data_IF_519921435573
#
_entry.id   IF_519921435573
#
_cell.length_a   1.000
_cell.length_b   1.000
_cell.length_c   1.000
_cell.angle_alpha   90.00
_cell.angle_beta   90.00
_cell.angle_gamma   90.00
#
_symmetry.space_group_name_H-M   'P 1'
#
loop_
_entity.id
_entity.type
_entity.pdbx_description
1 polymer ?
#
# COMPACT_ATOMS: atom_id res chain seq x y z
N UNK A 1 6.46 -15.18 17.56
CA UNK A 1 5.26 -14.13 17.27
C UNK A 1 4.41 -13.91 16.32
N UNK A 2 3.18 -13.68 16.20
CA UNK A 2 2.17 -13.70 14.92
C UNK A 2 2.76 -12.72 14.14
N UNK A 3 3.12 -13.09 12.55
CA UNK A 3 2.97 -12.60 11.65
C UNK A 3 2.00 -13.22 10.34
N UNK A 4 1.15 -12.11 9.83
CA UNK A 4 0.38 -12.68 9.03
C UNK A 4 0.66 -11.35 8.08
N UNK A 5 1.33 -12.57 6.83
CA UNK A 5 1.31 -11.90 5.52
C UNK A 5 0.39 -12.66 4.23
N UNK A 6 -0.17 -11.11 3.79
CA UNK A 6 -0.98 -10.95 2.83
C UNK A 6 -0.90 -9.95 1.24
N UNK A 7 -2.06 -10.34 0.55
CA UNK A 7 -1.76 -9.13 -0.85
C UNK A 7 -3.08 -7.99 -0.54
N UNK A 8 -2.52 -7.02 0.02
CA UNK A 8 -3.66 -5.99 -0.69
C UNK A 8 -4.12 -5.45 -1.73
N UNK A 9 -5.14 -5.21 -2.27
CA UNK A 9 -5.75 -4.96 -3.23
C UNK A 9 -6.71 -3.43 -3.19
N UNK A 10 -6.05 -2.98 -3.96
CA UNK A 10 -6.92 -1.06 -4.21
C UNK A 10 -6.74 -0.34 -5.21
N UNK A 11 -8.29 -0.31 -5.69
CA UNK A 11 -9.03 0.15 -6.88
C UNK A 11 -7.90 1.60 -6.79
N UNK A 12 -7.51 2.23 -7.92
CA UNK A 12 -6.87 3.70 -8.17
C UNK A 12 -7.74 4.10 -9.49
N UNK A 13 -8.06 4.87 -9.68
CA UNK A 13 -9.16 6.01 -10.79
C UNK A 13 -7.57 7.20 -11.20
N UNK A 14 -7.88 7.35 -12.13
CA UNK A 14 -6.65 8.05 -13.16
C UNK A 14 -6.80 9.09 -13.24
N UNK A 15 -6.03 9.98 -12.90
CA UNK A 15 -6.38 11.80 -12.73
C UNK A 15 -7.80 12.16 -14.08
N UNK A 16 -8.74 12.83 -13.56
CA UNK A 16 -9.48 13.21 -14.09
C UNK A 16 -8.93 14.03 -15.35
N UNK A 17 -9.53 13.76 -16.89
CA UNK A 17 -9.37 14.71 -17.61
C UNK A 17 -10.41 15.53 -17.99
N UNK A 18 -9.82 16.74 -18.79
CA UNK A 18 -10.73 18.03 -18.76
C UNK A 18 -11.50 17.19 -19.93
N UNK A 19 -12.76 17.70 -20.31
CA UNK A 19 -13.23 17.35 -21.23
C UNK A 19 -13.76 18.63 -22.51
N UNK A 20 -13.81 18.46 -23.39
CA UNK A 20 -14.25 19.49 -24.81
C UNK A 20 -15.68 20.88 -23.74
N UNK A 21 -16.00 20.50 -23.16
CA UNK A 21 -17.34 21.00 -21.95
C UNK A 21 -16.78 21.53 -20.89
N UNK A 22 -16.74 22.50 -20.98
CA UNK A 22 -16.35 23.49 -19.85
C UNK A 22 -17.07 23.11 -18.21
N UNK A 23 -15.89 22.53 -17.27
CA UNK A 23 -16.66 21.89 -16.15
C UNK A 23 -17.12 20.46 -16.05
N UNK A 24 -17.06 19.77 -16.86
CA UNK A 24 -16.87 18.67 -17.04
C UNK A 24 -16.23 17.67 -17.14
N UNK A 25 -15.62 16.92 -16.41
CA UNK A 25 -14.21 15.67 -16.34
C UNK A 25 -14.72 14.38 -16.24
N UNK A 26 -13.83 13.37 -17.15
CA UNK A 26 -14.06 12.33 -17.36
C UNK A 26 -13.20 11.24 -16.80
N UNK A 27 -13.17 10.35 -15.78
CA UNK A 27 -12.35 9.71 -15.65
C UNK A 27 -12.31 8.49 -16.49
N UNK A 28 -10.98 8.49 -16.84
CA UNK A 28 -10.82 7.73 -18.29
C UNK A 28 -9.91 6.61 -18.04
N UNK A 29 -9.64 6.01 -16.87
CA UNK A 29 -8.93 4.67 -16.39
C UNK A 29 -9.11 4.19 -14.79
N UNK A 30 -9.34 2.98 -14.63
CA UNK A 30 -9.43 2.52 -13.57
C UNK A 30 -8.21 1.33 -13.43
N UNK A 31 -7.25 1.47 -12.71
CA UNK A 31 -6.38 0.44 -12.31
C UNK A 31 -6.58 -0.34 -10.74
N UNK A 32 -6.05 -1.67 -11.09
CA UNK A 32 -6.04 -2.47 -9.76
C UNK A 32 -4.57 -2.36 -9.28
N UNK A 33 -3.92 -1.83 -8.33
CA UNK A 33 -3.15 -2.18 -7.59
C UNK A 33 -2.98 -3.03 -6.74
N UNK A 34 -2.04 -3.82 -6.45
CA UNK A 34 -1.69 -4.87 -5.55
C UNK A 34 -0.36 -4.85 -5.05
N UNK A 35 -0.20 -4.68 -3.51
CA UNK A 35 0.84 -4.61 -2.51
C UNK A 35 0.77 -5.50 -1.72
N UNK A 36 2.02 -6.15 -1.38
CA UNK A 36 2.10 -7.44 -0.20
C UNK A 36 2.01 -6.37 1.31
N UNK A 37 1.36 -7.10 2.19
CA UNK A 37 1.41 -6.73 3.45
C UNK A 37 1.87 -7.71 4.39
N UNK A 38 2.44 -7.39 5.17
CA UNK A 38 3.07 -7.90 6.53
C UNK A 38 2.44 -6.98 7.74
N UNK A 39 1.79 -7.61 8.47
CA UNK A 39 1.26 -7.66 9.97
C UNK A 39 1.74 -8.32 10.86
N UNK A 40 2.45 -7.34 11.98
CA UNK A 40 3.49 -7.75 12.86
C UNK A 40 2.27 -7.29 14.31
N UNK A 41 1.84 -8.33 14.75
CA UNK A 41 1.16 -7.90 16.27
C UNK A 41 1.76 -7.68 17.23
N UNK A 42 3.18 -8.13 17.40
CA UNK A 42 3.89 -7.66 18.44
C UNK A 42 4.93 -7.60 17.88
N UNK A 43 6.23 -6.62 17.91
CA UNK A 43 7.30 -6.46 17.65
C UNK A 43 8.21 -5.48 18.54
N UNK A 44 9.02 -5.89 18.96
CA UNK A 44 10.67 -4.75 19.41
C UNK A 44 11.01 -3.85 18.54
N UNK A 45 11.17 -4.27 17.06
CA UNK A 45 11.69 -3.02 15.76
C UNK A 45 10.82 -2.16 15.18
N UNK A 46 11.42 -1.20 14.54
CA UNK A 46 10.53 -0.59 13.91
C UNK A 46 10.98 0.01 12.39
N UNK A 47 10.66 -0.31 11.28
CA UNK A 47 11.47 -0.38 10.23
C UNK A 47 12.07 1.34 10.51
N UNK A 48 13.44 1.82 9.80
CA UNK A 48 13.57 2.98 9.86
C UNK A 48 13.59 3.65 8.46
N UNK A 49 13.65 4.96 8.59
CA UNK A 49 13.71 6.20 7.54
C UNK A 49 14.34 5.53 6.12
N UNK A 50 15.88 4.70 6.48
CA UNK A 50 16.66 4.02 4.81
C UNK A 50 15.60 2.68 4.55
N UNK A 51 15.00 2.04 5.20
CA UNK A 51 14.01 0.85 4.92
C UNK A 51 13.44 1.17 3.75
N UNK A 52 12.80 2.68 3.87
CA UNK A 52 12.29 3.32 2.60
C UNK A 52 11.98 3.33 1.20
N UNK A 53 11.04 2.80 0.27
CA UNK A 53 11.67 3.39 -1.05
C UNK A 53 11.71 4.78 -1.12
N UNK A 54 13.00 5.41 -2.13
CA UNK A 54 13.61 6.55 -2.12
C UNK A 54 14.54 7.19 -1.00
N UNK A 55 14.78 6.14 0.05
CA UNK A 55 16.29 6.38 0.85
C UNK A 55 16.91 5.10 0.83
N UNK A 56 16.49 4.19 -0.40
CA UNK A 56 17.46 3.10 -0.44
C UNK A 56 16.66 1.47 -0.50
N UNK A 57 15.82 1.88 0.47
CA UNK A 57 15.15 0.53 1.23
C UNK A 57 14.13 -0.17 0.08
N UNK A 58 13.06 -1.06 0.42
CA UNK A 58 12.03 -1.50 -0.40
C UNK A 58 10.58 -1.24 0.35
N UNK A 59 10.29 -0.87 1.56
CA UNK A 59 9.04 -0.68 1.69
C UNK A 59 8.71 0.70 1.07
N UNK A 60 7.24 0.13 0.82
CA UNK A 60 6.52 1.59 0.47
C UNK A 60 5.67 2.47 1.70
N UNK A 61 5.15 1.59 2.92
CA UNK A 61 4.75 2.06 4.01
C UNK A 61 4.51 1.15 4.54
N UNK A 62 4.55 2.03 6.28
CA UNK A 62 4.21 1.08 7.46
C UNK A 62 3.68 2.02 8.11
N UNK A 63 3.18 1.37 9.19
CA UNK A 63 2.10 1.78 10.32
C UNK A 63 2.48 1.35 11.21
N UNK A 64 2.89 2.18 12.70
CA UNK A 64 3.03 1.46 13.71
C UNK A 64 2.14 2.11 15.23
N UNK A 65 1.90 1.25 15.79
CA UNK A 65 0.97 1.52 17.28
C UNK A 65 1.62 1.02 17.99
N UNK A 66 2.17 1.82 19.09
CA UNK A 66 2.49 1.35 20.58
C UNK A 66 1.47 0.60 21.32
N UNK A 67 1.74 -0.59 21.69
CA UNK A 67 1.12 -1.67 22.62
C UNK A 67 1.24 -0.89 23.90
N UNK A 68 -0.06 -1.38 24.88
CA UNK A 68 0.21 -0.85 26.29
C UNK A 68 0.94 -1.81 27.19
N UNK A 69 1.54 -1.70 26.93
CA UNK A 69 2.36 -2.61 27.53
C UNK A 69 3.80 -1.96 28.45
N UNK A 70 4.46 -2.51 29.33
CA UNK A 70 5.44 -2.67 30.05
C UNK A 70 6.45 -1.95 29.55
N UNK A 71 6.88 -2.93 28.49
CA UNK A 71 8.25 -2.88 27.34
C UNK A 71 7.72 -1.76 26.30
N UNK A 72 8.66 -1.79 25.53
CA UNK A 72 8.63 -0.88 24.14
C UNK A 72 8.11 -1.81 22.91
N UNK A 73 7.04 -2.53 23.02
CA UNK A 73 6.43 -3.32 21.77
C UNK A 73 5.26 -2.65 20.87
N UNK A 74 5.24 -2.74 19.55
CA UNK A 74 4.53 -2.43 18.51
C UNK A 74 3.65 -3.37 17.80
N UNK A 75 2.34 -2.58 17.24
CA UNK A 75 1.76 -3.55 16.36
C UNK A 75 2.20 -2.64 15.08
N UNK A 76 2.64 -3.43 13.79
CA UNK A 76 2.66 -2.59 12.60
C UNK A 76 2.03 -3.70 11.50
N UNK A 77 1.91 -2.68 10.40
CA UNK A 77 1.62 -3.02 8.88
C UNK A 77 2.68 -2.05 8.54
N UNK A 78 3.50 -2.97 7.76
CA UNK A 78 4.29 -2.90 6.65
C UNK A 78 4.09 -3.08 5.00
N UNK A 79 4.31 -2.52 3.60
CA UNK A 79 3.70 -3.11 2.64
C UNK A 79 4.87 -2.38 2.03
N UNK A 80 4.95 -3.48 0.82
CA UNK A 80 6.23 -3.56 0.05
C UNK A 80 5.50 -3.99 -1.62
N UNK A 81 6.25 -3.70 -2.92
CA UNK A 81 5.99 -4.21 -3.93
C UNK A 81 4.52 -3.63 -4.55
N UNK A 82 4.45 -2.01 -4.84
CA UNK A 82 2.98 -1.81 -5.54
C UNK A 82 3.52 -1.98 -6.85
N UNK A 83 2.51 -3.02 -7.05
CA UNK A 83 2.18 -3.10 -8.86
C UNK A 83 0.82 -2.65 -9.17
N UNK A 84 0.51 -2.26 -10.66
CA UNK A 84 -0.24 -1.91 -11.09
C UNK A 84 -0.72 -3.49 -11.59
N UNK A 85 -1.75 -3.94 -12.09
CA UNK A 85 -2.56 -4.98 -12.35
C UNK A 85 -3.68 -4.34 -13.57
N UNK A 86 -3.20 -4.61 -14.68
CA UNK A 86 -4.17 -4.60 -15.96
C UNK A 86 -4.76 -5.15 -15.90
N UNK A 87 -6.13 -4.72 -16.27
CA UNK A 87 -7.87 -5.78 -16.16
C UNK A 87 -7.05 -6.59 -18.22
N UNK A 88 -6.86 -7.63 -18.16
CA UNK A 88 -6.94 -8.76 -19.34
C UNK A 88 -8.58 -8.83 -19.16
N UNK A 89 -8.77 -7.99 -20.42
CA UNK A 89 -10.27 -8.18 -20.55
C UNK A 89 -10.03 -9.59 -22.03
N UNK A 90 -9.95 -10.77 -21.27
CA UNK A 90 -10.44 -12.13 -22.12
C UNK A 90 -11.54 -11.77 -23.03
N UNK A 91 -11.07 -11.19 -24.01
CA UNK A 91 -12.87 -10.92 -24.80
C UNK A 91 -13.13 -13.15 -25.48
N UNK A 92 -14.24 -13.54 -24.81
CA UNK A 92 -14.32 -14.80 -25.43
C UNK A 92 -14.14 -14.88 -27.40
#
# INVERSE_FOLDING_TARGET
MAQYDGRQYRLRAGSPMPTSVKGRFVLHSFMASQQDSVIETCDAEILRSGDFRGQGGNFTSASYQRLPLTEERYSGKSTTNELYIEEKINFP
#
